data_IF_289033656614
#
_entry.id   IF_289033656614
#
_cell.length_a   1.000
_cell.length_b   1.000
_cell.length_c   1.000
_cell.angle_alpha   90.00
_cell.angle_beta   90.00
_cell.angle_gamma   90.00
#
_symmetry.space_group_name_H-M   'P 1'
#
loop_
_entity.id
_entity.type
_entity.pdbx_description
1 polymer ?
#
# COMPACT_ATOMS: atom_id res chain seq x y z
N UNK A 1 24.83 -16.27 -17.43
CA UNK A 1 23.72 -16.94 -16.24
C UNK A 1 22.57 -15.78 -16.16
N UNK A 2 21.80 -16.44 -16.67
CA UNK A 2 20.31 -15.82 -17.05
C UNK A 2 19.93 -15.99 -15.66
N UNK A 3 19.35 -14.55 -15.08
CA UNK A 3 18.58 -14.50 -14.09
C UNK A 3 17.00 -14.95 -13.96
N UNK A 4 16.51 -16.14 -14.09
CA UNK A 4 14.70 -15.87 -14.46
C UNK A 4 13.92 -15.31 -13.49
N UNK A 5 13.84 -13.79 -13.93
CA UNK A 5 12.77 -12.96 -13.30
C UNK A 5 11.75 -13.98 -12.73
N UNK A 6 11.21 -13.77 -11.34
CA UNK A 6 10.31 -14.23 -10.62
C UNK A 6 8.70 -14.01 -11.49
N UNK A 7 8.06 -14.90 -11.73
CA UNK A 7 6.07 -15.22 -12.13
C UNK A 7 5.65 -14.13 -12.32
N UNK A 8 5.66 -13.15 -11.45
CA UNK A 8 5.08 -11.78 -11.44
C UNK A 8 5.78 -10.86 -12.55
N UNK A 9 7.36 -10.86 -12.79
CA UNK A 9 7.57 -9.62 -13.35
C UNK A 9 7.08 -10.57 -15.15
N UNK A 10 6.65 -11.95 -15.51
CA UNK A 10 6.61 -12.25 -16.49
C UNK A 10 5.18 -11.97 -16.72
N UNK A 11 4.11 -11.32 -15.84
CA UNK A 11 2.81 -11.49 -16.32
C UNK A 11 2.69 -9.86 -16.81
N UNK A 12 3.60 -8.67 -15.89
CA UNK A 12 3.39 -7.15 -16.29
C UNK A 12 4.18 -6.91 -17.07
N UNK A 13 5.52 -7.80 -17.76
CA UNK A 13 6.60 -7.92 -18.81
C UNK A 13 5.64 -8.22 -20.00
N UNK A 14 4.65 -8.98 -20.46
CA UNK A 14 3.98 -9.25 -21.54
C UNK A 14 2.53 -8.81 -21.66
N UNK A 15 2.81 -7.65 -21.39
CA UNK A 15 1.83 -6.56 -21.36
C UNK A 15 1.64 -5.78 -22.66
N UNK A 16 0.33 -6.25 -23.78
CA UNK A 16 0.79 -5.47 -24.68
C UNK A 16 0.33 -4.00 -24.88
N UNK A 17 0.70 -2.97 -26.32
CA UNK A 17 0.24 -2.02 -26.27
C UNK A 17 -0.91 -1.75 -26.06
N UNK A 18 -1.21 -0.67 -25.79
CA UNK A 18 -2.19 0.20 -25.68
C UNK A 18 -3.16 -0.34 -24.86
N UNK A 19 -2.81 -0.64 -23.97
CA UNK A 19 -3.91 -1.18 -22.37
C UNK A 19 -4.53 -0.17 -21.19
N UNK A 20 -5.14 -0.08 -21.29
CA UNK A 20 -6.06 -0.05 -19.53
C UNK A 20 -6.06 -0.80 -18.72
N UNK A 21 -5.26 -1.03 -17.85
CA UNK A 21 -5.26 -1.99 -17.17
C UNK A 21 -5.54 -2.10 -15.58
N UNK A 22 -6.80 -2.57 -15.09
CA UNK A 22 -6.69 -3.06 -13.62
C UNK A 22 -5.82 -3.39 -12.68
N UNK A 23 -5.18 -3.37 -12.06
CA UNK A 23 -4.18 -4.36 -11.50
C UNK A 23 -4.62 -4.29 -10.03
N UNK A 24 -4.74 -5.66 -9.69
CA UNK A 24 -5.19 -5.75 -8.26
C UNK A 24 -3.94 -6.29 -6.99
N UNK A 25 -3.65 -5.64 -6.20
CA UNK A 25 -2.24 -5.48 -5.45
C UNK A 25 -2.92 -5.80 -3.74
N UNK A 26 -2.45 -6.60 -2.90
CA UNK A 26 -2.53 -6.91 -2.13
C UNK A 26 -2.52 -6.31 -1.08
N UNK A 27 -1.40 -5.40 -1.00
CA UNK A 27 -0.81 -4.14 -0.08
C UNK A 27 -0.05 -3.48 -1.01
N UNK A 28 0.62 -2.13 -0.43
CA UNK A 28 0.99 -0.85 -0.86
C UNK A 28 2.42 -1.34 -1.62
N UNK A 29 3.18 -2.51 -0.29
CA UNK A 29 4.58 -2.59 -0.73
C UNK A 29 4.71 -3.17 -2.72
N UNK A 30 3.52 -4.24 -2.46
CA UNK A 30 3.36 -4.68 -3.74
C UNK A 30 2.91 -4.15 -4.73
N UNK A 31 2.05 -3.19 -4.83
CA UNK A 31 2.01 -2.09 -5.60
C UNK A 31 3.21 -1.39 -6.02
N UNK A 32 4.00 -1.04 -4.67
CA UNK A 32 5.18 -0.04 -5.26
C UNK A 32 6.22 -1.03 -5.87
N UNK A 33 6.04 -2.41 -5.50
CA UNK A 33 7.27 -3.42 -6.33
C UNK A 33 6.74 -3.02 -8.18
N UNK A 34 5.61 -3.28 -8.04
CA UNK A 34 4.98 -3.52 -9.49
C UNK A 34 5.02 -1.86 -10.56
N UNK A 35 5.05 -0.92 -9.63
CA UNK A 35 5.32 0.29 -10.36
C UNK A 35 6.48 0.85 -10.81
N UNK A 36 7.26 -0.10 -9.61
CA UNK A 36 8.94 0.10 -9.87
C UNK A 36 9.75 -1.01 -11.09
N UNK A 37 8.75 -2.21 -10.92
CA UNK A 37 8.83 -3.32 -12.10
C UNK A 37 8.53 -2.52 -13.31
N UNK A 38 7.58 -1.95 -13.90
CA UNK A 38 7.02 -1.73 -14.88
C UNK A 38 7.58 -0.16 -15.64
N UNK A 39 7.74 0.93 -14.65
CA UNK A 39 8.89 1.84 -14.63
C UNK A 39 10.14 1.17 -15.58
N UNK A 40 10.47 1.07 -14.84
CA UNK A 40 12.26 -0.08 -15.53
C UNK A 40 11.64 -0.50 -16.82
N UNK A 41 11.07 -1.12 -16.92
CA UNK A 41 10.80 -1.76 -17.88
C UNK A 41 10.13 -0.98 -19.28
N UNK A 42 9.78 -0.20 -18.43
CA UNK A 42 9.03 1.26 -19.76
C UNK A 42 10.21 1.89 -20.11
N UNK A 43 11.23 2.47 -18.86
CA UNK A 43 12.21 2.86 -19.44
C UNK A 43 13.43 1.73 -20.45
N UNK A 44 13.60 1.05 -19.93
CA UNK A 44 14.76 0.18 -21.11
C UNK A 44 14.08 0.06 -21.82
N UNK A 45 12.52 -0.16 -22.29
CA UNK A 45 12.18 0.05 -23.47
C UNK A 45 12.14 1.45 -24.25
N UNK A 46 12.86 2.63 -23.29
CA UNK A 46 12.65 4.00 -24.11
C UNK A 46 11.32 4.59 -24.31
N UNK A 47 10.86 4.09 -23.68
CA UNK A 47 9.17 4.47 -23.28
C UNK A 47 9.01 5.58 -22.22
N UNK A 48 8.35 6.95 -22.40
CA UNK A 48 7.80 7.74 -21.68
C UNK A 48 7.13 6.82 -20.75
N UNK A 49 7.94 7.13 -19.50
CA UNK A 49 7.26 6.94 -18.48
C UNK A 49 6.40 7.83 -17.09
N UNK A 50 5.34 7.63 -16.71
CA UNK A 50 4.50 8.60 -15.46
C UNK A 50 4.20 7.91 -14.74
N UNK A 51 5.01 8.26 -13.38
CA UNK A 51 4.79 7.61 -12.07
C UNK A 51 3.55 8.36 -11.50
N UNK A 52 2.32 8.11 -11.07
CA UNK A 52 1.82 8.93 -10.51
C UNK A 52 0.90 8.61 -9.27
N UNK A 53 1.54 8.85 -8.13
CA UNK A 53 1.31 7.95 -7.22
C UNK A 53 0.67 9.31 -6.05
N UNK A 54 -0.21 8.71 -5.51
CA UNK A 54 -0.81 9.80 -4.39
C UNK A 54 0.48 10.13 -2.81
N UNK A 55 1.69 9.30 -3.02
CA UNK A 55 2.73 9.05 -2.03
C UNK A 55 3.61 9.99 -2.68
N UNK A 56 3.77 10.69 -3.65
CA UNK A 56 5.09 11.34 -4.19
C UNK A 56 5.27 12.75 -3.70
N UNK A 57 3.94 13.14 -2.54
CA UNK A 57 4.28 14.00 -1.95
C UNK A 57 5.51 13.62 -0.19
N UNK A 58 5.39 12.89 -0.29
CA UNK A 58 5.90 12.22 0.67
C UNK A 58 7.83 12.12 0.50
N UNK A 59 8.34 12.62 0.87
CA UNK A 59 9.79 12.51 0.82
C UNK A 59 10.20 10.95 0.96
N UNK A 60 10.15 10.54 1.95
CA UNK A 60 10.60 9.11 2.13
C UNK A 60 10.66 7.99 1.77
N UNK A 61 9.08 8.31 1.13
CA UNK A 61 8.31 7.24 -0.55
C UNK A 61 8.90 7.59 -1.16
N UNK A 62 9.30 8.66 -1.80
CA UNK A 62 9.56 9.27 -3.01
C UNK A 62 11.09 8.69 -3.27
N UNK A 63 11.83 8.62 -2.10
CA UNK A 63 12.91 8.06 -1.92
C UNK A 63 13.36 6.51 -2.00
N UNK A 64 12.60 5.87 -1.42
CA UNK A 64 12.17 4.21 -1.10
C UNK A 64 12.22 4.09 -2.57
N UNK A 65 11.49 4.88 -3.44
CA UNK A 65 11.14 4.16 -4.80
C UNK A 65 11.85 4.67 -5.75
N UNK A 66 12.48 6.04 -6.03
CA UNK A 66 13.64 6.73 -6.74
C UNK A 66 15.04 6.02 -6.60
N UNK A 67 15.17 4.75 -5.49
CA UNK A 67 16.35 4.04 -5.40
C UNK A 67 16.43 2.66 -5.83
N UNK A 68 15.16 2.72 -6.12
CA UNK A 68 14.65 1.55 -7.07
C UNK A 68 14.61 1.33 -8.70
N UNK A 69 14.54 3.07 -8.91
CA UNK A 69 14.16 3.01 -10.43
C UNK A 69 16.14 2.86 -11.12
N UNK A 70 15.88 2.70 -12.15
CA UNK A 70 16.62 2.45 -13.08
C UNK A 70 17.41 3.97 -13.38
N UNK A 71 18.87 4.71 -13.45
CA UNK A 71 19.53 6.07 -13.58
C UNK A 71 17.95 6.78 -13.42
N UNK A 72 17.60 7.15 -12.36
CA UNK A 72 16.41 7.94 -11.77
C UNK A 72 16.63 9.13 -12.29
N UNK A 73 17.66 10.21 -11.59
CA UNK A 73 17.77 11.60 -12.09
C UNK A 73 17.89 11.43 -13.51
N UNK A 74 19.18 11.02 -13.82
CA UNK A 74 19.37 10.64 -15.33
C UNK A 74 17.60 11.20 -16.30
N UNK A 75 17.35 9.70 -15.94
CA UNK A 75 15.44 9.87 -16.51
C UNK A 75 14.28 11.12 -16.31
N UNK A 76 14.73 11.75 -15.31
CA UNK A 76 13.90 12.96 -15.09
C UNK A 76 14.45 13.91 -15.62
N UNK A 77 15.70 13.87 -16.21
CA UNK A 77 16.35 15.39 -16.77
C UNK A 77 16.04 15.33 -18.11
N UNK A 78 16.51 14.15 -18.54
CA UNK A 78 16.17 13.33 -20.04
C UNK A 78 14.23 13.64 -20.51
N UNK A 79 13.64 13.98 -19.31
CA UNK A 79 12.43 13.59 -19.60
C UNK A 79 11.47 12.46 -19.70
N UNK A 80 12.17 11.39 -19.79
CA UNK A 80 11.87 9.77 -19.83
C UNK A 80 11.27 9.28 -18.61
N UNK A 81 11.15 10.16 -17.66
CA UNK A 81 10.57 9.92 -16.53
C UNK A 81 9.81 11.12 -15.91
N UNK A 82 8.54 11.20 -16.02
CA UNK A 82 7.77 12.40 -15.00
C UNK A 82 6.95 11.72 -13.47
N UNK A 83 6.96 12.71 -12.55
CA UNK A 83 6.68 12.17 -11.66
C UNK A 83 5.56 12.98 -10.94
N UNK A 84 4.36 12.65 -10.81
CA UNK A 84 2.94 13.37 -10.50
C UNK A 84 3.03 12.77 -9.07
N UNK A 85 2.73 14.02 -8.20
CA UNK A 85 2.18 13.80 -6.87
C UNK A 85 0.54 13.46 -7.22
N UNK A 86 -0.57 12.87 -6.74
CA UNK A 86 -1.88 12.77 -7.01
C UNK A 86 -2.67 12.55 -5.89
N UNK A 87 -1.82 13.14 -4.77
CA UNK A 87 -2.37 13.34 -3.77
C UNK A 87 -3.66 14.36 -3.61
N UNK A 88 -3.42 15.34 -4.43
CA UNK A 88 -4.47 16.87 -4.75
C UNK A 88 -5.54 16.56 -5.59
N UNK A 89 -5.55 15.82 -6.67
CA UNK A 89 -5.74 14.60 -7.50
C UNK A 89 -6.79 14.10 -6.80
N UNK A 90 -6.56 13.23 -5.99
CA UNK A 90 -7.63 12.34 -5.42
C UNK A 90 -8.59 13.14 -4.91
N UNK A 91 -8.35 14.46 -4.34
CA UNK A 91 -9.11 15.24 -3.33
C UNK A 91 -10.05 16.03 -4.38
N UNK A 92 -9.76 16.57 -6.08
CA UNK A 92 -10.83 16.71 -6.74
C UNK A 92 -11.54 15.53 -7.03
N UNK A 93 -11.38 14.69 -7.25
CA UNK A 93 -12.30 13.44 -7.76
C UNK A 93 -13.17 13.24 -6.58
N UNK A 94 -12.70 13.15 -5.45
CA UNK A 94 -14.17 13.14 -4.23
C UNK A 94 -15.03 14.31 -4.47
N UNK A 95 -15.05 15.26 -4.92
CA UNK A 95 -15.31 16.69 -5.29
C UNK A 95 -16.17 16.54 -6.94
N UNK A 96 -16.11 15.26 -7.41
CA UNK A 96 -16.49 14.90 -9.03
C UNK A 96 -15.55 16.26 -9.88
N UNK A 97 -14.49 17.07 -9.37
CA UNK A 97 -14.31 17.76 -10.45
C UNK A 97 -12.87 17.08 -10.83
N UNK A 98 -13.23 16.86 -12.21
CA UNK A 98 -12.27 16.11 -13.04
C UNK A 98 -11.31 17.26 -13.95
N UNK A 99 -11.44 18.67 -13.87
CA UNK A 99 -10.74 19.33 -14.53
C UNK A 99 -8.91 19.28 -14.19
N UNK A 100 -8.40 19.21 -13.45
CA UNK A 100 -6.75 19.05 -13.42
C UNK A 100 -6.76 17.57 -14.04
N UNK A 101 -7.23 16.66 -14.10
CA UNK A 101 -7.24 15.34 -14.99
C UNK A 101 -7.27 15.34 -16.46
N UNK A 102 -7.94 16.54 -16.86
CA UNK A 102 -8.17 16.74 -18.45
C UNK A 102 -6.42 17.99 -18.58
N UNK A 103 -6.42 18.79 -17.61
CA UNK A 103 -4.96 19.52 -17.54
C UNK A 103 -4.00 18.16 -18.01
N UNK A 104 -3.69 17.70 -16.93
CA UNK A 104 -2.47 16.08 -17.06
C UNK A 104 -2.90 15.67 -18.23
N UNK A 105 -4.17 15.42 -18.61
CA UNK A 105 -3.88 14.33 -20.25
C UNK A 105 -3.75 15.42 -21.43
N UNK A 106 -3.91 16.70 -21.91
CA UNK A 106 -3.21 17.69 -22.48
C UNK A 106 -1.51 17.59 -22.25
N UNK A 107 -1.19 17.67 -21.17
CA UNK A 107 0.49 17.67 -20.85
C UNK A 107 0.97 16.41 -21.47
N UNK A 108 0.12 15.10 -21.08
CA UNK A 108 0.90 13.72 -21.59
C UNK A 108 0.80 13.93 -22.80
N UNK A 109 -0.21 14.40 -23.58
CA UNK A 109 -0.39 14.44 -25.20
C UNK A 109 0.75 15.49 -25.76
N UNK A 110 0.96 16.82 -25.19
CA UNK A 110 2.42 17.45 -25.39
C UNK A 110 4.01 16.65 -25.67
N UNK A 111 3.95 16.15 -24.39
CA UNK A 111 5.16 15.57 -24.10
C UNK A 111 5.26 14.47 -25.14
N UNK A 112 4.11 13.87 -25.30
CA UNK A 112 4.12 12.36 -26.32
C UNK A 112 4.21 13.38 -27.96
N UNK A 113 4.02 14.43 -28.32
CA UNK A 113 4.30 15.09 -29.36
C UNK A 113 5.15 15.58 -29.51
N UNK A 114 5.71 15.95 -28.45
CA UNK A 114 7.27 16.12 -28.69
C UNK A 114 8.38 15.32 -28.72
N UNK A 115 8.31 14.09 -27.97
CA UNK A 115 8.97 13.18 -28.57
C UNK A 115 8.90 12.34 -29.59
N UNK A 116 7.68 12.59 -30.36
CA UNK A 116 7.32 11.94 -31.43
C UNK A 116 8.34 12.53 -32.72
N UNK A 117 8.35 14.10 -32.35
CA UNK A 117 9.11 15.39 -32.97
C UNK A 117 11.00 15.25 -33.19
N UNK A 118 10.77 14.80 -31.92
CA UNK A 118 12.29 14.76 -31.34
C UNK A 118 12.66 12.74 -31.83
N UNK A 119 12.05 12.20 -32.65
CA UNK A 119 12.63 11.05 -33.21
C UNK A 119 12.67 10.00 -32.38
N UNK A 120 11.91 10.22 -30.39
CA UNK A 120 12.29 9.21 -30.20
C UNK A 120 10.93 8.05 -29.95
N UNK A 121 11.13 7.47 -28.61
CA UNK A 121 9.91 6.42 -28.96
C UNK A 121 8.64 7.15 -28.72
N UNK A 122 7.91 6.30 -29.46
CA UNK A 122 6.33 7.42 -29.34
C UNK A 122 5.25 6.55 -28.17
N UNK A 123 5.97 5.62 -27.17
CA UNK A 123 5.42 4.58 -26.54
C UNK A 123 5.29 5.54 -24.98
N UNK A 124 4.23 5.21 -24.34
CA UNK A 124 4.09 6.02 -23.08
C UNK A 124 3.62 5.06 -22.12
N UNK A 125 4.04 5.08 -21.05
CA UNK A 125 3.31 3.92 -19.54
C UNK A 125 2.84 4.92 -18.46
N UNK A 126 1.79 5.07 -18.42
CA UNK A 126 1.21 5.35 -16.68
C UNK A 126 0.91 4.21 -15.96
N UNK A 127 1.30 4.71 -14.45
CA UNK A 127 1.09 3.98 -13.36
C UNK A 127 0.14 5.25 -12.36
N UNK A 128 -1.39 4.94 -12.19
CA UNK A 128 -1.85 5.43 -11.71
C UNK A 128 -2.56 5.10 -10.55
N UNK A 129 -2.25 5.92 -9.48
CA UNK A 129 -2.67 5.34 -7.90
C UNK A 129 -4.09 6.17 -7.38
N UNK A 130 -4.61 7.41 -8.14
CA UNK A 130 -5.50 7.87 -7.75
C UNK A 130 -7.31 7.34 -7.67
N UNK A 131 -7.60 6.34 -8.35
CA UNK A 131 -8.78 5.45 -8.31
C UNK A 131 -8.18 4.53 -7.41
N UNK A 132 -7.14 3.66 -7.37
CA UNK A 132 -6.99 2.71 -6.28
C UNK A 132 -7.03 3.32 -4.81
N UNK A 133 -6.57 4.53 -4.40
CA UNK A 133 -6.27 5.38 -3.35
C UNK A 133 -7.75 5.43 -2.85
N UNK A 134 -8.55 5.99 -4.18
CA UNK A 134 -10.21 6.30 -3.74
C UNK A 134 -11.14 4.83 -3.10
N UNK A 135 -10.85 3.41 -4.22
CA UNK A 135 -10.95 2.56 -3.38
C UNK A 135 -10.88 2.26 -1.91
N UNK A 136 -9.50 2.15 -1.58
CA UNK A 136 -8.86 1.69 -0.71
C UNK A 136 -9.86 2.55 1.11
N UNK A 137 -10.09 4.00 0.37
CA UNK A 137 -10.66 4.58 1.40
C UNK A 137 -12.52 4.55 1.24
N UNK A 138 -12.82 3.66 0.48
CA UNK A 138 -14.56 3.15 0.19
C UNK A 138 -14.97 3.83 -0.72
N UNK A 139 -14.61 5.36 -1.23
CA UNK A 139 -15.02 5.81 -2.16
C UNK A 139 -15.16 5.44 -3.59
N UNK A 140 -16.18 4.67 -3.53
CA UNK A 140 -16.56 3.29 -4.49
C UNK A 140 -16.69 4.18 -6.07
N UNK A 141 -17.92 5.13 -5.78
CA UNK A 141 -18.34 6.17 -6.84
C UNK A 141 -17.61 6.63 -7.68
N UNK A 142 -16.73 7.26 -6.32
CA UNK A 142 -15.50 8.62 -7.26
C UNK A 142 -14.67 7.93 -7.93
N UNK A 143 -13.83 6.61 -7.31
CA UNK A 143 -13.23 5.83 -8.02
C UNK A 143 -13.88 5.14 -9.43
N UNK A 144 -14.89 4.94 -9.82
CA UNK A 144 -15.59 4.44 -11.02
C UNK A 144 -15.40 5.82 -11.63
N UNK A 145 -15.90 6.37 -11.38
CA UNK A 145 -16.32 7.95 -12.15
C UNK A 145 -14.88 8.14 -12.94
N UNK A 146 -13.56 7.88 -12.16
CA UNK A 146 -12.29 8.56 -12.20
C UNK A 146 -11.73 7.37 -13.35
N UNK A 147 -11.56 5.96 -12.92
CA UNK A 147 -11.90 5.61 -14.14
C UNK A 147 -12.41 5.14 -15.47
N UNK A 148 -13.72 5.46 -14.95
CA UNK A 148 -14.86 6.24 -16.68
C UNK A 148 -14.12 7.14 -17.01
N UNK A 149 -13.41 8.21 -16.75
CA UNK A 149 -12.87 8.98 -17.66
C UNK A 149 -11.17 9.08 -18.23
N UNK A 150 -10.20 7.57 -17.16
CA UNK A 150 -9.17 7.02 -17.44
C UNK A 150 -9.92 6.22 -18.76
N UNK A 151 -10.96 5.45 -19.17
CA UNK A 151 -11.05 4.72 -19.92
C UNK A 151 -11.70 5.31 -21.58
N UNK A 152 -12.23 6.71 -21.05
CA UNK A 152 -12.44 7.86 -21.76
C UNK A 152 -11.34 8.57 -22.93
N UNK A 153 -10.68 8.89 -21.93
CA UNK A 153 -9.31 9.85 -22.59
C UNK A 153 -8.21 8.10 -23.27
N UNK A 154 -8.50 7.12 -22.70
CA UNK A 154 -7.78 6.10 -23.26
C UNK A 154 -8.13 5.47 -25.21
N UNK A 155 -9.68 5.31 -24.61
CA UNK A 155 -10.38 5.18 -26.08
C UNK A 155 -10.38 6.76 -27.10
N UNK A 156 -10.12 7.66 -26.76
CA UNK A 156 -9.80 8.75 -27.25
C UNK A 156 -8.21 8.60 -27.92
N UNK A 157 -7.35 8.05 -27.40
CA UNK A 157 -5.85 8.12 -27.81
C UNK A 157 -5.61 6.66 -28.60
N UNK A 158 -6.76 5.79 -28.41
CA UNK A 158 -6.38 4.93 -29.48
C UNK A 158 -7.26 5.05 -30.84
N UNK A 159 -8.19 6.12 -31.03
CA UNK A 159 -8.97 6.56 -31.97
C UNK A 159 -7.68 7.53 -32.74
N UNK A 160 -6.52 8.37 -31.69
CA UNK A 160 -5.49 8.97 -32.07
C UNK A 160 -4.46 8.26 -32.40
N UNK A 161 -4.33 7.07 -32.63
CA UNK A 161 -3.20 5.66 -32.52
C UNK A 161 -2.26 6.31 -31.83
N UNK A 162 -2.35 6.98 -30.59
CA UNK A 162 -1.32 7.14 -29.68
C UNK A 162 -1.30 5.72 -28.85
N UNK A 163 0.42 5.75 -28.80
CA UNK A 163 0.78 4.66 -27.93
C UNK A 163 0.95 4.39 -26.28
N UNK A 164 -0.23 4.34 -25.74
CA UNK A 164 -0.33 4.77 -24.23
C UNK A 164 -0.70 3.64 -23.83
N UNK A 165 -0.06 3.27 -22.77
CA UNK A 165 -0.82 1.88 -21.76
C UNK A 165 -0.62 2.67 -20.15
N UNK A 166 -1.86 2.35 -19.72
CA UNK A 166 -2.29 2.96 -18.11
C UNK A 166 -2.69 1.73 -17.08
N UNK A 167 -1.78 1.92 -16.35
CA UNK A 167 -2.20 0.43 -15.12
C UNK A 167 -2.83 1.04 -13.71
N UNK A 168 -3.97 1.14 -13.39
CA UNK A 168 -4.30 1.41 -12.42
C UNK A 168 -3.87 0.37 -11.06
N UNK A 169 -3.36 0.62 -10.06
CA UNK A 169 -3.30 -0.04 -9.17
C UNK A 169 -4.80 0.27 -8.14
N UNK A 170 -4.99 -1.08 -7.63
CA UNK A 170 -6.51 -0.99 -6.51
C UNK A 170 -5.81 -1.78 -5.55
N UNK A 171 -7.00 -1.66 -4.30
CA UNK A 171 -6.61 -2.43 -3.19
C UNK A 171 -7.60 -4.36 -3.41
N UNK A 172 -6.81 -5.18 -3.53
CA UNK A 172 -7.15 -6.48 -4.24
C UNK A 172 -8.04 -6.88 -2.52
N UNK A 173 -7.59 -6.47 -1.53
CA UNK A 173 -7.84 -7.09 0.17
C UNK A 173 -9.34 -6.24 0.45
N UNK A 174 -9.88 -5.48 -0.13
CA UNK A 174 -11.26 -4.37 -0.30
C UNK A 174 -11.45 -4.73 -1.26
N UNK A 175 -11.52 -4.81 -2.42
CA UNK A 175 -12.48 -4.75 -3.42
C UNK A 175 -12.64 -6.05 -3.57
N UNK A 176 -11.73 -7.20 -2.97
CA UNK A 176 -12.46 -8.91 -3.25
C UNK A 176 -13.81 -8.86 -1.83
N UNK A 177 -13.50 -8.08 -1.30
CA UNK A 177 -14.89 -8.54 0.10
C UNK A 177 -16.13 -8.50 -0.78
N UNK A 178 -16.94 -9.42 -0.10
CA UNK A 178 -19.21 -9.42 -0.66
C UNK A 178 -19.37 -8.54 -0.85
N UNK A 179 -19.26 -7.20 0.18
CA UNK A 179 -19.85 -6.39 0.34
C UNK A 179 -19.30 -5.38 -0.83
N UNK A 180 -18.10 -5.62 -1.73
CA UNK A 180 -17.79 -4.82 -2.84
C UNK A 180 -18.08 -5.33 -4.12
N UNK A 181 -18.18 -6.32 -4.06
CA UNK A 181 -18.40 -7.01 -6.00
C UNK A 181 -18.83 -6.13 -6.72
N UNK A 182 -20.08 -5.48 -6.32
CA UNK A 182 -20.60 -4.72 -7.36
C UNK A 182 -19.62 -3.42 -7.78
N UNK A 183 -18.90 -2.83 -6.93
CA UNK A 183 -17.69 -1.96 -6.95
C UNK A 183 -16.65 -2.33 -8.26
N UNK A 184 -16.20 -3.48 -7.47
CA UNK A 184 -15.36 -4.21 -8.60
C UNK A 184 -15.83 -4.21 -9.48
N UNK A 185 -17.02 -4.58 -9.53
CA UNK A 185 -17.38 -5.39 -11.47
C UNK A 185 -17.59 -3.92 -12.00
N UNK A 186 -17.66 -2.47 -11.36
CA UNK A 186 -18.30 -1.61 -12.40
C UNK A 186 -16.44 -0.90 -12.74
N UNK A 187 -15.89 -1.10 -11.73
CA UNK A 187 -14.34 -0.76 -12.24
C UNK A 187 -14.06 -1.66 -12.89
N UNK A 188 -13.59 -2.78 -13.07
CA UNK A 188 -13.49 -4.16 -14.12
C UNK A 188 -13.96 -3.66 -15.58
N UNK A 189 -14.98 -3.53 -15.40
CA UNK A 189 -15.69 -3.48 -16.43
C UNK A 189 -15.43 -2.12 -17.80
N UNK A 190 -14.89 -1.17 -17.07
CA UNK A 190 -13.76 -0.38 -18.13
C UNK A 190 -12.54 -0.06 -18.22
N UNK A 191 -11.88 -1.05 -17.40
CA UNK A 191 -10.61 -1.59 -17.94
C UNK A 191 -10.19 -2.93 -19.14
N UNK A 192 -9.02 -3.02 -20.24
CA UNK A 192 -9.36 -3.89 -21.15
C UNK A 192 -8.87 -5.33 -20.74
N UNK A 193 -8.24 -4.86 -19.32
CA UNK A 193 -7.81 -6.34 -18.56
C UNK A 193 -7.48 -6.20 -17.65
N UNK A 194 -7.54 -7.27 -16.33
CA UNK A 194 -7.72 -7.22 -15.13
C UNK A 194 -6.38 -8.19 -14.55
N UNK A 195 -5.27 -7.74 -14.21
CA UNK A 195 -4.32 -8.58 -13.23
C UNK A 195 -4.79 -8.55 -12.00
N UNK A 196 -4.73 -9.52 -11.28
CA UNK A 196 -4.35 -10.02 -10.45
C UNK A 196 -3.00 -10.54 -9.97
N UNK A 197 -2.07 -9.83 -8.78
CA UNK A 197 -1.01 -9.87 -8.82
C UNK A 197 -1.10 -11.51 -7.52
N UNK A 198 -1.23 -12.80 -8.48
CA UNK A 198 -1.58 -13.98 -7.40
C UNK A 198 -0.34 -13.75 -6.00
N UNK A 199 -0.92 -13.86 -5.36
CA UNK A 199 -0.06 -14.29 -4.39
C UNK A 199 1.34 -15.10 -4.18
N UNK A 200 2.42 -15.19 -4.14
CA UNK A 200 2.75 -16.26 -4.91
C UNK A 200 3.60 -17.06 -3.19
N UNK A 201 2.50 -18.30 -3.64
CA UNK A 201 2.62 -19.16 -2.53
C UNK A 201 4.23 -20.12 -2.60
N UNK A 202 4.79 -19.47 -3.38
CA UNK A 202 6.34 -19.28 -2.59
C UNK A 202 6.16 -18.34 -1.17
N UNK A 203 6.43 -19.05 -0.17
CA UNK A 203 6.56 -17.97 1.01
C UNK A 203 7.76 -17.32 1.00
N UNK A 204 7.68 -16.07 0.51
CA UNK A 204 8.68 -15.08 0.81
C UNK A 204 9.12 -15.01 2.03
N UNK A 205 10.05 -15.70 2.53
CA UNK A 205 10.81 -15.60 3.65
C UNK A 205 10.79 -14.43 4.29
N UNK A 206 9.87 -13.34 4.16
CA UNK A 206 9.57 -12.01 4.66
C UNK A 206 9.22 -12.66 6.51
N UNK A 207 10.50 -12.37 7.45
CA UNK A 207 10.10 -12.85 8.43
C UNK A 207 8.72 -11.75 9.06
N UNK A 208 7.73 -12.15 9.57
CA UNK A 208 6.89 -11.50 9.85
C UNK A 208 6.84 -10.16 10.78
N UNK A 209 6.55 -8.56 10.39
CA UNK A 209 7.36 -7.90 11.14
C UNK A 209 6.21 -7.94 11.89
N UNK A 210 6.12 -7.99 13.74
CA UNK A 210 6.33 -7.10 14.34
C UNK A 210 6.67 -6.16 15.52
N UNK A 211 5.61 -5.22 15.45
CA UNK A 211 5.87 -4.26 16.61
C UNK A 211 4.94 -4.72 18.05
N UNK A 212 6.65 -4.25 19.18
CA UNK A 212 5.88 -4.47 20.30
C UNK A 212 5.69 -3.11 21.27
N UNK A 213 4.70 -2.80 22.23
CA UNK A 213 4.77 -1.80 22.75
C UNK A 213 5.02 -2.38 24.28
N UNK A 214 6.28 -2.34 24.74
CA UNK A 214 6.35 -2.77 26.12
C UNK A 214 6.99 -2.62 27.45
N UNK A 215 6.83 -1.98 28.58
CA UNK A 215 7.53 -0.47 28.98
C UNK A 215 9.22 -1.61 30.12
N UNK A 216 8.70 -2.91 30.18
CA UNK A 216 9.73 -3.60 30.99
C UNK A 216 10.98 -4.00 29.96
N UNK A 217 11.98 -3.35 30.67
CA UNK A 217 13.00 -3.59 29.62
C UNK A 217 13.80 -5.39 29.60
N UNK A 218 13.73 -5.54 30.47
CA UNK A 218 13.89 -6.72 30.65
C UNK A 218 12.97 -7.84 29.58
N UNK A 219 11.67 -8.01 29.73
CA UNK A 219 10.76 -8.50 29.14
C UNK A 219 10.89 -8.18 27.28
N UNK A 220 11.49 -6.81 27.43
CA UNK A 220 11.63 -6.71 26.02
C UNK A 220 12.95 -7.43 25.44
N UNK A 221 14.07 -8.15 26.44
CA UNK A 221 14.90 -8.62 26.06
C UNK A 221 14.94 -9.72 25.35
N UNK A 222 13.83 -10.36 26.24
CA UNK A 222 13.18 -11.63 25.69
C UNK A 222 12.67 -12.01 24.67
N UNK A 223 11.49 -10.84 24.36
CA UNK A 223 10.67 -10.69 23.35
C UNK A 223 11.56 -10.56 22.02
N UNK A 224 12.80 -9.95 22.02
CA UNK A 224 13.45 -9.60 21.05
C UNK A 224 14.67 -10.90 20.63
N UNK A 225 15.33 -11.61 21.74
CA UNK A 225 15.58 -13.01 21.05
C UNK A 225 15.43 -13.63 20.97
N UNK A 226 14.02 -14.06 21.09
CA UNK A 226 12.85 -15.20 21.42
C UNK A 226 12.43 -14.74 19.84
N UNK A 227 12.00 -13.75 19.57
CA UNK A 227 11.18 -14.10 18.26
C UNK A 227 12.24 -13.49 17.11
N UNK A 228 13.10 -12.52 17.13
CA UNK A 228 13.91 -12.63 16.59
C UNK A 228 14.89 -14.33 16.05
N UNK A 229 14.95 -15.28 16.45
CA UNK A 229 15.27 -16.99 16.54
C UNK A 229 13.98 -17.81 15.67
N UNK A 230 12.74 -16.69 16.14
CA UNK A 230 11.57 -17.45 15.28
C UNK A 230 11.58 -17.06 14.13
N UNK A 231 12.80 -15.80 13.59
CA UNK A 231 12.67 -15.19 11.77
C UNK A 231 11.35 -14.73 11.79
N UNK A 232 11.21 -13.88 13.14
CA UNK A 232 10.34 -12.69 13.36
C UNK A 232 11.23 -11.41 12.98
N UNK A 233 10.94 -10.54 12.35
CA UNK A 233 11.33 -9.28 12.48
C UNK A 233 10.76 -8.12 13.38
N UNK A 234 11.48 -8.22 14.83
CA UNK A 234 10.74 -7.33 16.20
C UNK A 234 10.94 -6.11 16.55
N UNK A 235 10.36 -5.16 16.12
CA UNK A 235 10.74 -3.44 16.44
C UNK A 235 9.86 -3.66 17.99
N UNK A 236 10.60 -2.83 18.92
CA UNK A 236 10.09 -2.67 20.22
C UNK A 236 10.34 -1.54 20.97
N UNK A 237 9.33 -1.18 21.46
CA UNK A 237 9.27 0.67 22.13
C UNK A 237 8.64 0.49 23.38
N UNK A 238 9.56 1.73 24.13
CA UNK A 238 9.24 1.35 25.70
C UNK A 238 8.07 2.73 25.43
N UNK A 239 7.97 3.59 24.84
CA UNK A 239 6.61 4.67 24.94
C UNK A 239 6.22 4.82 23.45
N UNK A 240 5.32 5.09 23.23
CA UNK A 240 4.81 5.04 22.06
C UNK A 240 4.36 6.34 21.53
N UNK A 241 4.45 7.36 22.35
CA UNK A 241 4.76 9.10 21.74
C UNK A 241 6.22 9.45 20.96
N UNK A 242 7.11 8.30 21.13
CA UNK A 242 8.36 8.30 20.51
C UNK A 242 8.14 8.04 19.10
N UNK A 243 6.90 7.14 18.94
CA UNK A 243 6.35 6.10 17.48
C UNK A 243 4.96 6.92 16.70
N UNK A 244 4.01 7.40 17.62
CA UNK A 244 2.64 7.68 16.86
C UNK A 244 2.64 8.84 16.13
N UNK A 245 3.78 9.42 15.46
CA UNK A 245 3.72 10.05 14.26
C UNK A 245 4.46 9.82 13.07
N UNK A 246 5.13 8.63 13.23
CA UNK A 246 6.10 8.19 12.13
C UNK A 246 5.44 6.83 12.16
N UNK A 247 5.18 6.22 12.65
CA UNK A 247 5.20 4.35 12.88
C UNK A 247 3.69 3.99 12.17
N UNK A 248 2.55 4.71 12.50
CA UNK A 248 1.50 4.45 11.93
C UNK A 248 1.11 5.22 10.53
N UNK A 249 2.25 5.69 10.04
CA UNK A 249 1.74 6.34 8.65
C UNK A 249 1.38 5.31 7.61
N UNK A 250 -0.05 5.58 7.30
CA UNK A 250 -0.35 4.26 6.03
C UNK A 250 0.36 4.40 4.61
N UNK A 251 1.97 4.58 4.84
CA UNK A 251 2.92 4.72 4.18
C UNK A 251 4.08 4.33 4.62
N UNK A 252 4.46 3.66 5.86
CA UNK A 252 5.37 2.91 6.06
C UNK A 252 5.23 1.05 6.00
N UNK A 253 6.43 0.75 6.06
CA UNK A 253 5.75 -0.75 5.35
C UNK A 253 5.84 -1.39 7.22
N UNK A 254 4.02 -1.60 7.23
CA UNK A 254 3.24 -1.70 8.07
C UNK A 254 3.56 -3.04 8.95
N UNK A 255 3.59 -2.91 10.00
CA UNK A 255 3.44 -4.45 11.09
C UNK A 255 2.69 -5.30 10.54
N UNK A 256 2.62 -6.35 11.02
CA UNK A 256 1.91 -7.56 10.32
C UNK A 256 0.83 -7.84 11.71
N UNK A 257 1.80 -7.72 12.84
CA UNK A 257 1.15 -7.45 14.06
C UNK A 257 1.50 -6.41 14.87
N UNK A 258 0.69 -5.86 15.59
CA UNK A 258 1.20 -5.22 17.04
C UNK A 258 0.47 -5.92 18.16
N UNK A 259 1.77 -5.74 19.52
CA UNK A 259 1.00 -6.19 20.25
C UNK A 259 1.72 -4.86 21.90
N UNK A 260 0.72 -5.00 22.13
CA UNK A 260 0.41 -3.53 23.37
C UNK A 260 0.71 -4.53 24.36
N UNK A 261 1.06 -3.84 25.64
CA UNK A 261 1.17 -4.34 26.65
C UNK A 261 -0.03 -3.67 27.64
N UNK A 262 -0.61 -3.68 28.38
CA UNK A 262 -1.88 -2.73 28.79
C UNK A 262 -1.35 -2.32 30.53
N UNK A 263 -0.22 -2.44 30.71
CA UNK A 263 0.69 -1.70 32.03
C UNK A 263 1.62 -0.67 31.34
N UNK A 264 1.02 -0.04 30.51
CA UNK A 264 2.15 1.26 29.61
C UNK A 264 1.51 2.20 30.65
N UNK A 265 2.66 3.19 30.85
CA UNK A 265 3.10 4.28 32.14
C UNK A 265 1.95 4.85 31.82
N UNK A 266 0.77 5.68 32.30
CA UNK A 266 0.56 6.93 32.32
C UNK A 266 1.07 8.19 32.04
N UNK A 267 1.43 9.10 30.80
CA UNK A 267 1.27 10.10 30.65
C UNK A 267 0.61 11.32 30.74
N UNK A 268 -0.92 10.66 30.63
CA UNK A 268 -1.66 12.15 30.59
C UNK A 268 -2.51 11.78 32.38
N UNK A 269 -3.10 12.66 32.72
CA UNK A 269 -4.02 13.16 33.98
C UNK A 269 -5.43 12.49 33.23
N UNK A 270 -5.49 11.73 32.16
CA UNK A 270 -6.80 11.29 31.44
C UNK A 270 -7.46 9.84 31.94
N UNK A 271 -8.19 9.38 32.53
CA UNK A 271 -8.84 8.02 33.58
C UNK A 271 -9.15 7.00 32.42
N UNK A 272 -8.72 6.83 31.07
CA UNK A 272 -8.75 6.26 30.34
C UNK A 272 -7.16 5.81 30.18
N UNK A 273 -7.55 3.75 30.40
CA UNK A 273 -5.83 3.50 30.25
C UNK A 273 -5.30 3.38 28.66
N UNK A 274 -3.96 3.79 29.01
CA UNK A 274 -2.78 4.13 27.90
C UNK A 274 -3.36 3.29 26.51
N UNK A 275 -3.26 1.88 26.91
CA UNK A 275 -3.52 0.55 26.25
C UNK A 275 -4.26 1.12 25.04
N UNK A 276 -5.55 1.55 25.44
CA UNK A 276 -6.94 1.78 25.35
C UNK A 276 -6.68 2.73 24.00
N UNK A 277 -6.41 4.01 24.81
CA UNK A 277 -6.13 5.27 23.47
C UNK A 277 -5.13 4.79 22.33
N UNK A 278 -4.42 3.67 23.01
CA UNK A 278 -3.28 3.02 21.90
C UNK A 278 -3.63 2.24 20.83
N UNK A 279 -5.08 1.17 21.38
CA UNK A 279 -5.35 0.47 20.26
C UNK A 279 -6.34 1.16 19.11
N UNK A 280 -7.07 2.81 20.10
CA UNK A 280 -7.99 3.53 19.27
C UNK A 280 -7.08 4.17 18.29
N UNK A 281 -5.73 4.61 18.56
CA UNK A 281 -5.33 5.53 17.78
C UNK A 281 -4.47 4.55 16.29
N UNK A 282 -4.21 3.17 16.84
CA UNK A 282 -3.63 2.32 16.05
C UNK A 282 -4.93 1.92 14.77
N UNK A 283 -6.03 1.49 14.82
CA UNK A 283 -7.16 1.42 14.61
C UNK A 283 -7.64 2.50 13.80
N UNK A 284 -7.85 3.72 14.02
CA UNK A 284 -8.23 4.92 13.35
C UNK A 284 -6.64 4.61 12.27
N UNK A 285 -5.47 4.63 12.44
CA UNK A 285 -4.43 4.79 11.41
C UNK A 285 -4.45 3.93 10.38
N UNK A 286 -5.22 2.36 11.03
CA UNK A 286 -4.88 1.16 10.50
C UNK A 286 -5.97 0.45 10.89
N UNK A 287 -7.82 0.81 10.26
CA UNK A 287 -8.31 -0.33 10.59
C UNK A 287 -8.43 -2.24 10.79
N UNK A 288 -7.42 -1.62 10.08
CA UNK A 288 -7.40 -3.60 9.39
C UNK A 288 -6.61 -4.07 10.14
N UNK A 289 -5.19 -3.33 11.31
CA UNK A 289 -4.47 -3.74 11.60
C UNK A 289 -4.56 -4.74 12.50
N UNK A 290 -4.05 -6.24 12.65
CA UNK A 290 -4.01 -6.85 13.76
C UNK A 290 -3.20 -6.53 14.89
N UNK A 291 -3.98 -6.35 16.45
CA UNK A 291 -3.92 -6.63 17.39
C UNK A 291 -3.56 -7.45 18.53
N UNK A 292 -2.54 -7.36 19.60
CA UNK A 292 -2.70 -8.66 20.36
C UNK A 292 -2.26 -7.53 21.73
N UNK A 293 -2.90 -7.89 22.68
CA UNK A 293 -2.85 -7.55 23.92
C UNK A 293 -2.31 -8.28 24.66
N UNK A 294 -1.58 -8.12 25.91
CA UNK A 294 -0.77 -8.71 26.64
C UNK A 294 -1.03 -8.19 28.03
N UNK A 295 -1.70 -9.27 29.41
CA UNK A 295 -2.36 -8.62 30.71
C UNK A 295 -2.16 -9.10 31.69
N UNK A 296 -1.79 -8.98 32.79
CA UNK A 296 -2.02 -9.10 34.33
C UNK A 296 -2.73 -9.66 34.61
N UNK A 297 -4.04 -9.22 34.46
CA UNK A 297 -5.50 -9.59 34.83
C UNK A 297 -6.28 -9.93 33.65
N UNK A 298 -7.29 -10.91 33.70
CA UNK A 298 -8.43 -11.08 32.60
C UNK A 298 -9.49 -9.40 32.40
N UNK A 299 -9.37 -9.69 30.96
CA UNK A 299 -9.75 -8.39 30.45
C UNK A 299 -11.57 -8.08 30.80
N UNK A 300 -12.02 -8.29 31.90
CA UNK A 300 -13.29 -8.33 32.29
C UNK A 300 -13.77 -7.19 32.01
N UNK A 301 -13.06 -6.21 32.95
CA UNK A 301 -13.59 -4.21 32.98
C UNK A 301 -13.41 -3.50 31.92
N UNK A 302 -12.31 -4.20 30.81
CA UNK A 302 -11.91 -3.69 29.57
C UNK A 302 -12.64 -4.22 28.34
N UNK A 303 -13.96 -5.13 28.55
CA UNK A 303 -14.21 -6.05 27.13
C UNK A 303 -15.13 -5.34 26.16
N UNK A 304 -15.82 -4.74 27.07
CA UNK A 304 -16.84 -3.47 26.12
C UNK A 304 -16.37 -2.73 25.13
N UNK A 305 -15.22 -2.33 25.23
CA UNK A 305 -13.78 -1.09 24.57
C UNK A 305 -13.60 -1.86 23.67
N UNK A 306 -12.94 -2.54 24.09
CA UNK A 306 -11.89 -3.22 23.39
C UNK A 306 -12.56 -4.53 22.37
N UNK A 307 -13.77 -4.87 22.40
CA UNK A 307 -14.82 -5.64 21.43
C UNK A 307 -15.14 -4.85 20.96
N UNK A 308 -15.66 -3.50 20.74
CA UNK A 308 -15.94 -1.95 19.82
C UNK A 308 -14.76 -1.88 19.10
N UNK A 309 -13.49 -2.33 19.57
CA UNK A 309 -12.58 -1.84 18.25
C UNK A 309 -11.92 -3.25 17.88
N UNK A 310 -13.12 -4.46 17.62
CA UNK A 310 -12.58 -5.74 17.28
C UNK A 310 -11.62 -6.34 17.57
N UNK A 311 -11.18 -6.39 18.65
CA UNK A 311 -10.32 -7.13 19.49
C UNK A 311 -10.95 -8.06 20.43
N UNK A 312 -10.86 -9.55 20.23
CA UNK A 312 -11.54 -10.37 20.68
C UNK A 312 -10.55 -11.32 21.77
N UNK A 313 -11.25 -12.40 22.34
CA UNK A 313 -10.61 -12.91 23.24
C UNK A 313 -9.52 -13.50 23.13
N UNK A 314 -9.35 -14.06 21.73
CA UNK A 314 -8.47 -14.79 21.09
C UNK A 314 -7.27 -13.91 20.57
N UNK A 315 -7.29 -12.21 20.96
CA UNK A 315 -6.53 -11.36 20.80
C UNK A 315 -5.78 -10.99 21.82
N UNK A 316 -6.24 -11.64 23.33
CA UNK A 316 -5.72 -11.47 24.37
C UNK A 316 -4.58 -12.46 24.92
N UNK A 317 -3.15 -12.20 25.36
CA UNK A 317 -2.83 -13.14 26.46
C UNK A 317 -2.48 -12.48 27.74
N UNK A 318 -3.11 -13.62 28.35
CA UNK A 318 -2.69 -13.14 30.00
C UNK A 318 -1.29 -13.99 30.37
N UNK A 319 -0.73 -12.67 30.71
CA UNK A 319 0.45 -13.14 31.75
C UNK A 319 0.24 -13.99 32.78
N UNK A 320 1.51 -14.96 33.09
CA UNK A 320 2.14 -15.58 32.01
C UNK A 320 1.99 -16.81 31.31
N UNK A 321 2.30 -15.90 30.02
CA UNK A 321 2.30 -17.52 28.53
C UNK A 321 3.70 -17.72 28.37
N UNK A 322 3.27 -18.51 27.58
CA UNK A 322 4.74 -19.44 26.86
C UNK A 322 5.21 -18.52 25.53
N UNK A 323 6.33 -18.35 25.49
CA UNK A 323 6.94 -17.93 24.45
C UNK A 323 6.21 -18.20 23.38
N UNK A 324 6.36 -20.07 23.08
CA UNK A 324 5.89 -20.80 22.29
C UNK A 324 4.14 -20.43 21.67
N UNK A 325 3.16 -19.83 23.03
CA UNK A 325 1.75 -19.48 22.81
C UNK A 325 1.91 -18.07 22.02
N UNK A 326 2.52 -17.28 22.48
CA UNK A 326 2.73 -15.67 21.34
C UNK A 326 3.05 -16.20 19.79
N UNK A 327 4.16 -16.99 19.74
CA UNK A 327 4.47 -17.22 18.52
C UNK A 327 3.80 -18.09 17.94
N UNK A 328 2.70 -18.98 18.43
CA UNK A 328 1.62 -19.30 17.85
C UNK A 328 0.55 -18.49 17.75
N UNK A 329 0.42 -17.71 18.32
CA UNK A 329 -1.14 -16.60 17.66
C UNK A 329 -0.26 -15.51 16.71
N UNK A 330 1.00 -15.11 16.84
CA UNK A 330 1.34 -13.95 15.97
C UNK A 330 0.87 -15.10 14.42
N UNK A 331 1.42 -16.40 14.14
CA UNK A 331 1.42 -16.99 13.12
C UNK A 331 -0.03 -17.34 12.68
N UNK A 332 -1.30 -17.83 13.33
CA UNK A 332 -2.52 -18.82 13.54
C UNK A 332 -3.22 -17.29 12.29
N UNK A 333 -2.93 -16.40 12.11
CA UNK A 333 -3.78 -14.99 11.66
C UNK A 333 -3.41 -14.46 10.72
N UNK A 334 -2.36 -15.05 9.66
CA UNK A 334 -1.50 -14.45 8.81
C UNK A 334 -1.92 -15.30 7.52
N UNK A 335 -3.22 -15.81 7.47
CA UNK A 335 -3.85 -16.36 6.47
C UNK A 335 -5.07 -15.33 6.11
#
# INVERSE_FOLDING_TARGET
MTSFGSPRQSQLLNLSFRQHVMLLCNDQKECDSAAVDSINEGLKAGQLCIYASVFNGDKFHLKKISSKIINYSENIEKGNLVIVDFLPFSEFAKMSNLAPFEQLRKRIEELLLKRISEGKNDKVLIFAEAAGCLSRYCHFDESIELERWWNDAHLEWLKNKLNITIICPHPANILNQESNVYSKSQIGQVHSLTLELQKCSIRDNHALRVLIVEPEKDIQKVYRAYLASGGIDVVIVDDIKKYSEQTFSPYDEGFDVVIIDTHLPNSSNNNNSPAIELVKTVKNAIPNQRIIITSTSPLTEVNGTMTSLGITQQDVLIKPFSLLTLLSIIRTRTH
#
